data_IF_104015707006
#
_entry.id   IF_104015707006
#
_cell.length_a   1.000
_cell.length_b   1.000
_cell.length_c   1.000
_cell.angle_alpha   90.00
_cell.angle_beta   90.00
_cell.angle_gamma   90.00
#
_symmetry.space_group_name_H-M   'P 1'
#
loop_
_entity.id
_entity.type
_entity.pdbx_description
1 polymer ?
#
# COMPACT_ATOMS: atom_id res chain seq x y z
N UNK A 1 10.50 -16.33 7.86
CA UNK A 1 9.43 -15.69 7.61
C UNK A 1 9.12 -15.13 6.16
N UNK A 2 8.49 -15.64 5.80
CA UNK A 2 8.38 -15.24 4.29
C UNK A 2 7.28 -14.04 3.84
N UNK A 3 6.68 -13.65 4.29
CA UNK A 3 5.33 -12.57 3.97
C UNK A 3 5.51 -11.24 3.65
N UNK A 4 7.65 -10.98 4.42
CA UNK A 4 7.77 -9.87 3.95
C UNK A 4 8.46 -9.72 2.27
N UNK A 5 8.91 -10.89 1.76
CA UNK A 5 9.37 -10.96 0.11
C UNK A 5 8.31 -11.42 -0.36
N UNK A 6 6.93 -11.80 0.13
CA UNK A 6 6.41 -11.78 -0.57
C UNK A 6 5.60 -10.01 -1.46
N UNK A 7 5.25 -9.45 0.28
CA UNK A 7 4.49 -7.95 0.08
C UNK A 7 5.67 -6.88 -0.74
N UNK A 8 7.15 -7.33 -0.81
CA UNK A 8 8.01 -6.75 -1.57
C UNK A 8 7.95 -7.24 -2.98
N UNK A 9 7.84 -8.04 -3.27
CA UNK A 9 7.44 -8.31 -4.73
C UNK A 9 6.13 -7.64 -5.55
N UNK A 10 4.77 -7.50 -4.40
CA UNK A 10 4.06 -6.93 -4.92
C UNK A 10 4.14 -5.27 -4.72
N UNK A 11 5.03 -4.87 -4.40
CA UNK A 11 5.21 -3.55 -4.67
C UNK A 11 5.62 -3.20 -5.54
N UNK A 12 6.80 -4.07 -6.21
CA UNK A 12 7.32 -3.89 -7.84
C UNK A 12 6.50 -3.17 -8.99
N UNK A 13 6.09 -2.50 -8.97
CA UNK A 13 4.92 -1.74 -10.37
C UNK A 13 5.93 -1.43 -10.98
N UNK A 14 5.07 -0.66 -12.20
CA UNK A 14 5.41 -0.14 -13.40
C UNK A 14 6.01 1.29 -13.43
N UNK A 15 5.37 1.99 -12.08
CA UNK A 15 6.13 2.89 -11.65
C UNK A 15 6.67 3.14 -10.43
N UNK A 16 7.47 3.74 -10.22
CA UNK A 16 8.52 4.20 -9.34
C UNK A 16 8.02 4.81 -8.35
N UNK A 17 7.04 6.05 -8.47
CA UNK A 17 6.73 6.60 -7.19
C UNK A 17 5.90 5.21 -6.51
N UNK A 18 4.95 4.43 -6.79
CA UNK A 18 4.34 3.67 -6.55
C UNK A 18 5.26 2.63 -5.48
N UNK A 19 6.64 1.85 -6.17
CA UNK A 19 7.42 1.15 -5.64
C UNK A 19 7.78 2.18 -4.24
N UNK A 20 8.38 3.08 -4.44
CA UNK A 20 9.15 4.17 -3.29
C UNK A 20 8.04 4.40 -2.19
N UNK A 21 6.38 4.46 -2.16
CA UNK A 21 5.32 4.94 -1.28
C UNK A 21 5.19 3.57 -0.29
N UNK A 22 5.24 2.41 -1.40
CA UNK A 22 4.56 1.07 -1.02
C UNK A 22 5.70 0.30 -0.23
N UNK A 23 6.86 0.45 -0.31
CA UNK A 23 8.13 0.04 0.04
C UNK A 23 8.43 0.94 1.29
N UNK A 24 8.48 2.57 1.77
CA UNK A 24 8.82 3.23 2.96
C UNK A 24 6.90 2.73 3.75
N UNK A 25 6.34 2.38 3.49
CA UNK A 25 4.96 1.93 4.39
C UNK A 25 5.59 0.58 4.57
N UNK A 26 5.34 -0.32 3.79
CA UNK A 26 6.21 -1.81 4.34
C UNK A 26 7.17 -1.81 5.34
N UNK A 27 8.31 -0.33 5.42
CA UNK A 27 9.55 -0.51 6.04
C UNK A 27 9.56 0.15 7.36
N UNK A 28 8.18 0.64 7.04
CA UNK A 28 7.61 1.51 8.86
C UNK A 28 6.71 1.16 9.45
N UNK A 29 5.61 0.77 8.74
CA UNK A 29 4.52 0.10 9.64
C UNK A 29 4.07 -1.51 9.39
N UNK A 30 4.77 -1.80 8.90
CA UNK A 30 4.78 -3.80 8.33
C UNK A 30 5.14 -4.21 9.84
N UNK A 31 5.86 -3.80 10.85
CA UNK A 31 6.72 -3.88 12.40
C UNK A 31 5.11 -4.07 13.12
N UNK A 32 4.46 -2.61 12.48
CA UNK A 32 3.66 -2.35 13.88
C UNK A 32 2.43 -2.67 13.23
N UNK A 33 2.36 -3.04 12.23
CA UNK A 33 0.58 -2.99 11.78
C UNK A 33 -0.02 -4.31 12.42
N UNK A 34 -1.19 -4.20 12.90
CA UNK A 34 -2.32 -5.14 13.14
C UNK A 34 -2.64 -5.76 12.21
N UNK A 35 -3.30 -7.29 12.26
CA UNK A 35 -3.42 -7.87 11.39
C UNK A 35 -5.04 -6.83 10.28
N UNK A 36 -5.73 -6.49 10.83
CA UNK A 36 -6.55 -5.62 9.97
C UNK A 36 -5.83 -4.49 8.78
N UNK A 37 -4.95 -4.04 9.55
CA UNK A 37 -3.90 -3.41 8.58
C UNK A 37 -3.42 -3.88 7.02
N UNK A 38 -3.15 -5.50 7.84
CA UNK A 38 -2.18 -6.02 6.94
C UNK A 38 -3.44 -6.58 5.92
N UNK A 39 -4.91 -6.84 6.08
CA UNK A 39 -5.74 -7.26 5.74
C UNK A 39 -6.19 -6.20 4.44
N UNK A 40 -6.38 -5.15 4.94
CA UNK A 40 -6.57 -3.80 4.10
C UNK A 40 -5.58 -3.50 2.83
N UNK A 41 -3.90 -3.94 3.67
CA UNK A 41 -3.16 -3.58 2.35
C UNK A 41 -2.94 -4.29 1.39
N UNK A 42 -3.36 -5.71 1.66
CA UNK A 42 -3.48 -6.77 0.82
C UNK A 42 -4.28 -6.60 -0.03
N UNK A 43 -5.82 -6.05 0.17
CA UNK A 43 -6.39 -5.75 -0.12
C UNK A 43 -6.31 -4.88 -1.67
N UNK A 44 -6.02 -3.86 -0.91
CA UNK A 44 -5.04 -2.51 -1.56
C UNK A 44 -4.35 -2.74 -2.53
N UNK A 45 -3.30 -3.76 -2.16
CA UNK A 45 -2.08 -4.73 -3.22
C UNK A 45 -2.77 -5.07 -4.38
N UNK A 46 -4.26 -5.66 -3.82
CA UNK A 46 -5.01 -6.31 -5.23
C UNK A 46 -5.50 -5.40 -6.39
N UNK A 47 -5.41 -4.33 -6.19
CA UNK A 47 -5.60 -3.06 -6.86
C UNK A 47 -4.96 -3.07 -8.39
N UNK A 48 -5.35 -2.98 -9.27
CA UNK A 48 -4.17 -2.12 -10.39
C UNK A 48 -3.38 -0.81 -9.98
N UNK A 49 -2.13 -1.16 -10.91
CA UNK A 49 -1.45 -0.05 -10.36
C UNK A 49 -2.13 1.44 -10.60
N UNK A 50 -2.76 1.63 -11.85
CA UNK A 50 -3.39 2.95 -12.40
C UNK A 50 -4.61 3.15 -11.30
N UNK A 51 -5.02 2.42 -10.64
CA UNK A 51 -6.18 2.46 -10.01
C UNK A 51 -5.39 2.82 -8.69
N UNK A 52 -4.28 2.32 -7.94
CA UNK A 52 -3.60 2.65 -6.86
C UNK A 52 -2.67 3.73 -6.96
N UNK A 53 -2.32 4.24 -7.94
CA UNK A 53 -1.52 5.72 -8.06
C UNK A 53 -2.89 6.34 -8.35
N UNK A 54 -3.93 6.44 -8.67
CA UNK A 54 -5.25 7.33 -8.29
C UNK A 54 -5.70 7.58 -7.23
N UNK A 55 -5.64 6.31 -6.15
CA UNK A 55 -5.96 6.62 -5.23
C UNK A 55 -4.78 7.07 -4.45
N UNK A 56 -3.88 7.05 -4.50
CA UNK A 56 -2.69 7.26 -3.65
C UNK A 56 -2.63 8.78 -3.94
N UNK A 57 -2.23 9.50 -5.09
CA UNK A 57 -2.11 10.45 -5.66
C UNK A 57 -3.32 11.54 -5.91
N UNK A 58 -4.46 11.08 -4.70
CA UNK A 58 -5.68 11.62 -4.75
C UNK A 58 -6.52 12.10 -5.91
N UNK A 59 -6.33 11.70 -7.14
CA UNK A 59 -6.77 11.90 -8.34
C UNK A 59 -7.67 10.66 -8.37
N UNK A 60 -8.11 10.08 -7.22
CA UNK A 60 -9.74 8.92 -7.55
C UNK A 60 -10.08 8.76 -6.19
N UNK A 61 -11.30 8.66 -5.81
CA UNK A 61 -11.87 7.94 -4.69
C UNK A 61 -11.12 7.25 -3.95
N UNK A 62 -11.08 7.19 -2.77
CA UNK A 62 -10.13 6.42 -1.93
C UNK A 62 -11.72 5.33 -1.54
N UNK A 63 -11.47 4.47 -1.21
CA UNK A 63 -12.15 2.91 -0.61
C UNK A 63 -12.18 3.45 0.70
N UNK A 64 -13.03 3.17 1.32
CA UNK A 64 -13.77 3.96 2.89
C UNK A 64 -13.08 2.99 3.66
N UNK A 65 -12.89 1.78 3.23
CA UNK A 65 -12.47 0.30 4.13
C UNK A 65 -11.49 0.53 3.65
N UNK A 66 -10.47 1.29 3.48
CA UNK A 66 -8.50 1.32 2.68
C UNK A 66 -8.39 2.63 3.45
N UNK A 67 -9.32 3.68 3.83
CA UNK A 67 -8.30 4.95 3.93
C UNK A 67 -7.81 5.20 5.04
N UNK A 68 -7.80 4.23 6.10
CA UNK A 68 -6.65 4.28 7.08
C UNK A 68 -5.23 4.22 6.55
N UNK A 69 -5.05 2.99 5.98
CA UNK A 69 -3.88 2.26 5.35
C UNK A 69 -3.43 3.24 4.31
N UNK A 70 -4.50 3.70 3.42
CA UNK A 70 -4.46 5.06 2.40
C UNK A 70 -3.60 6.09 2.89
N UNK A 71 -4.00 6.32 4.17
CA UNK A 71 -3.70 8.15 4.72
C UNK A 71 -2.13 7.42 5.31
N UNK A 72 -2.28 6.51 6.50
CA UNK A 72 -0.98 5.72 6.69
C UNK A 72 0.44 5.62 5.27
N UNK A 73 0.62 5.42 4.10
CA UNK A 73 0.95 5.49 3.04
C UNK A 73 1.15 7.30 2.40
N UNK A 74 0.54 8.03 2.50
CA UNK A 74 0.49 9.27 2.20
C UNK A 74 0.82 9.88 3.13
N UNK A 75 1.12 9.57 4.32
CA UNK A 75 1.83 10.81 5.04
C UNK A 75 3.55 10.79 5.08
N UNK A 76 4.22 11.53 4.93
CA UNK A 76 5.78 11.79 4.87
C UNK A 76 6.38 11.11 6.06
#
# INVERSE_FOLDING_TARGET
MPALSRYKLLCRRGMKELDVVLVRYLDRHYSDADSAELAQFDELLAMQDPELFGVLFELMPEPPHLQQVIAKIRIP
#
